data_IF_787589994032
#
_entry.id   IF_787589994032
#
_cell.length_a   1.000
_cell.length_b   1.000
_cell.length_c   1.000
_cell.angle_alpha   90.00
_cell.angle_beta   90.00
_cell.angle_gamma   90.00
#
_symmetry.space_group_name_H-M   'P 1'
#
loop_
_entity.id
_entity.type
_entity.pdbx_description
1 polymer ?
#
# COMPACT_ATOMS: atom_id res chain seq x y z
N UNK A 1 24.57 -9.55 -39.59
CA UNK A 1 23.41 -10.41 -39.83
C UNK A 1 23.14 -11.59 -38.79
N UNK A 2 22.74 -10.90 -37.99
CA UNK A 2 22.32 -11.89 -36.45
C UNK A 2 21.17 -12.56 -36.43
N UNK A 3 21.19 -13.60 -35.62
CA UNK A 3 19.62 -13.85 -35.75
C UNK A 3 18.50 -13.20 -34.69
N UNK A 4 17.11 -13.01 -35.48
CA UNK A 4 16.00 -12.60 -34.64
C UNK A 4 15.81 -13.38 -33.14
N UNK A 5 15.34 -13.00 -32.01
CA UNK A 5 15.04 -13.35 -31.02
C UNK A 5 13.84 -13.04 -30.81
N UNK A 6 13.37 -14.22 -31.08
CA UNK A 6 11.52 -15.17 -30.75
C UNK A 6 11.40 -14.10 -29.67
N UNK A 7 10.66 -13.40 -29.71
CA UNK A 7 9.49 -13.10 -28.66
C UNK A 7 8.86 -14.26 -28.22
N UNK A 8 9.06 -14.79 -26.86
CA UNK A 8 8.64 -15.91 -26.23
C UNK A 8 7.60 -14.87 -25.78
N UNK A 9 6.21 -15.01 -26.08
CA UNK A 9 4.39 -14.59 -25.49
C UNK A 9 4.39 -14.82 -24.16
N UNK A 10 4.06 -13.57 -23.25
CA UNK A 10 4.16 -14.40 -21.58
C UNK A 10 3.22 -15.56 -22.02
N UNK A 11 3.22 -16.33 -21.13
CA UNK A 11 2.20 -17.21 -20.37
C UNK A 11 1.15 -16.79 -20.42
N UNK A 12 -0.12 -17.12 -21.17
CA UNK A 12 -1.81 -17.11 -20.51
C UNK A 12 -1.79 -16.36 -19.20
N UNK A 13 -2.64 -15.79 -18.46
CA UNK A 13 -3.03 -15.93 -17.07
C UNK A 13 -2.99 -17.28 -16.13
N UNK A 14 -2.34 -17.56 -15.35
CA UNK A 14 -2.94 -19.01 -14.83
C UNK A 14 -4.07 -18.60 -14.19
N UNK A 15 -5.45 -19.20 -15.04
CA UNK A 15 -6.35 -19.49 -14.81
C UNK A 15 -7.36 -18.36 -14.96
N UNK A 16 -8.15 -17.83 -16.52
CA UNK A 16 -9.30 -17.46 -16.62
C UNK A 16 -10.02 -18.73 -17.62
N UNK A 17 -11.15 -18.36 -16.71
CA UNK A 17 -11.93 -19.63 -16.62
C UNK A 17 -13.59 -19.29 -17.73
N UNK A 18 -12.59 -18.23 -18.54
CA UNK A 18 -13.78 -17.71 -19.57
C UNK A 18 -12.91 -17.19 -20.93
N UNK A 19 -14.08 -16.27 -21.64
CA UNK A 19 -12.86 -15.59 -23.05
C UNK A 19 -11.87 -14.99 -22.51
N UNK A 20 -10.66 -15.03 -23.07
CA UNK A 20 -9.27 -14.00 -23.15
C UNK A 20 -9.44 -13.29 -24.33
N UNK A 21 -9.67 -11.90 -24.01
CA UNK A 21 -9.21 -10.74 -24.99
C UNK A 21 -7.98 -10.62 -25.17
N UNK A 22 -6.90 -10.15 -26.30
CA UNK A 22 -5.74 -9.24 -26.34
C UNK A 22 -6.07 -8.04 -26.61
N UNK A 23 -5.77 -7.15 -25.47
CA UNK A 23 -5.92 -6.19 -25.33
C UNK A 23 -4.77 -5.39 -26.85
N UNK A 24 -5.74 -4.09 -27.62
CA UNK A 24 -5.19 -3.66 -28.44
C UNK A 24 -5.32 -1.67 -27.95
N UNK A 25 -4.12 -0.73 -28.67
CA UNK A 25 -4.43 0.68 -27.99
C UNK A 25 -5.50 1.35 -27.28
N UNK A 26 -6.79 0.68 -28.47
CA UNK A 26 -7.95 1.60 -28.21
C UNK A 26 -9.12 0.30 -27.11
N UNK A 27 -8.65 -0.48 -26.84
CA UNK A 27 -9.17 -0.98 -25.35
C UNK A 27 -9.64 -0.06 -24.55
N UNK A 28 -10.40 -0.47 -23.84
CA UNK A 28 -11.07 0.30 -22.58
C UNK A 28 -12.23 -0.95 -21.89
N UNK A 29 -12.27 -0.99 -20.69
CA UNK A 29 -13.22 -1.30 -19.87
C UNK A 29 -14.81 -1.31 -20.66
N UNK A 30 -15.19 -0.23 -20.88
CA UNK A 30 -16.30 0.13 -21.64
C UNK A 30 -16.20 -0.46 -23.23
N UNK A 31 -15.32 -0.46 -23.64
CA UNK A 31 -15.42 -0.64 -24.90
C UNK A 31 -15.53 -2.32 -25.09
N UNK A 32 -14.90 -3.20 -24.34
CA UNK A 32 -14.61 -4.58 -23.84
C UNK A 32 -16.02 -5.01 -23.10
N UNK A 33 -16.75 -4.06 -22.16
CA UNK A 33 -18.21 -4.54 -22.00
C UNK A 33 -19.00 -4.92 -22.92
N UNK A 34 -19.01 -3.68 -22.99
CA UNK A 34 -19.86 -3.31 -24.58
C UNK A 34 -19.69 -4.84 -25.97
N UNK A 35 -18.83 -4.59 -26.18
CA UNK A 35 -18.70 -5.88 -27.01
C UNK A 35 -18.76 -7.13 -26.83
N UNK A 36 -18.44 -7.49 -25.60
CA UNK A 36 -18.41 -8.87 -24.86
C UNK A 36 -19.96 -9.16 -23.78
N UNK A 37 -20.39 -8.38 -23.50
CA UNK A 37 -21.96 -8.07 -23.03
C UNK A 37 -21.43 -8.57 -21.25
N UNK A 38 -20.51 -8.03 -20.83
CA UNK A 38 -19.99 -8.33 -19.20
C UNK A 38 -19.52 -6.61 -18.18
N UNK A 39 -19.45 -6.84 -17.14
CA UNK A 39 -19.68 -5.80 -16.62
C UNK A 39 -18.11 -5.06 -16.62
N UNK A 40 -18.15 -3.62 -17.04
CA UNK A 40 -16.80 -3.00 -17.19
C UNK A 40 -15.61 -2.99 -15.76
N UNK A 41 -16.69 -3.29 -14.33
CA UNK A 41 -15.81 -2.89 -13.04
C UNK A 41 -15.30 -4.87 -12.94
N UNK A 42 -16.23 -5.29 -13.44
CA UNK A 42 -15.38 -6.99 -13.44
C UNK A 42 -14.34 -7.52 -14.06
N UNK A 43 -14.31 -6.66 -15.21
CA UNK A 43 -13.01 -6.41 -16.03
C UNK A 43 -12.01 -6.06 -15.28
N UNK A 44 -12.11 -4.85 -14.93
CA UNK A 44 -11.13 -4.01 -14.18
C UNK A 44 -10.49 -5.42 -12.81
N UNK A 45 -11.62 -5.63 -12.04
CA UNK A 45 -11.44 -6.29 -10.84
C UNK A 45 -10.98 -7.99 -11.20
N UNK A 46 -11.34 -8.66 -11.98
CA UNK A 46 -10.55 -10.02 -12.48
C UNK A 46 -9.35 -9.82 -13.69
N UNK A 47 -8.46 -8.56 -13.63
CA UNK A 47 -7.46 -7.86 -14.50
C UNK A 47 -6.73 -7.75 -13.58
N UNK A 48 -5.89 -8.20 -12.73
CA UNK A 48 -4.89 -7.77 -11.95
C UNK A 48 -4.39 -6.61 -12.85
N UNK A 49 -3.58 -6.67 -14.10
CA UNK A 49 -3.01 -5.50 -15.16
C UNK A 49 -3.44 -4.75 -15.36
N UNK A 50 -5.02 -4.69 -15.24
CA UNK A 50 -5.64 -3.53 -15.96
C UNK A 50 -5.67 -2.33 -14.69
N UNK A 51 -4.82 -0.70 -15.23
CA UNK A 51 -4.34 -0.15 -14.32
C UNK A 51 -5.58 1.42 -14.25
N UNK A 52 -6.53 1.10 -15.60
CA UNK A 52 -7.19 2.29 -16.05
C UNK A 52 -8.35 1.74 -16.72
N UNK A 53 -9.07 1.71 -16.65
CA UNK A 53 -10.03 1.17 -17.68
C UNK A 53 -10.36 2.45 -18.81
N UNK A 54 -9.71 3.16 -19.04
CA UNK A 54 -9.79 3.79 -19.93
C UNK A 54 -8.39 4.02 -20.83
N UNK A 55 -7.49 3.33 -20.73
CA UNK A 55 -6.28 3.41 -21.82
C UNK A 55 -5.67 2.18 -20.88
N UNK A 56 -5.59 1.35 -21.80
CA UNK A 56 -5.25 -0.18 -22.08
C UNK A 56 -3.79 -0.52 -22.48
N UNK A 57 -3.00 -1.24 -21.95
CA UNK A 57 -1.76 -1.73 -22.66
C UNK A 57 -1.50 -2.61 -23.69
N UNK A 58 -1.32 -2.85 -24.59
CA UNK A 58 -1.12 -3.38 -25.96
C UNK A 58 -0.78 -4.58 -25.43
N UNK A 59 -1.11 -5.81 -25.96
CA UNK A 59 0.03 -7.26 -25.68
C UNK A 59 -0.61 -8.30 -24.32
N UNK A 60 -1.83 -7.66 -23.57
CA UNK A 60 -1.87 -8.13 -22.80
C UNK A 60 -3.16 -8.97 -22.65
N UNK A 61 -2.88 -10.50 -22.15
CA UNK A 61 -4.34 -10.83 -22.09
C UNK A 61 -5.10 -10.43 -20.55
N UNK A 62 -6.83 -10.27 -21.37
CA UNK A 62 -7.20 -9.58 -20.41
C UNK A 62 -8.55 -10.98 -20.39
N UNK A 63 -8.41 -11.83 -19.17
CA UNK A 63 -9.23 -12.63 -19.34
C UNK A 63 -11.07 -11.95 -18.91
N UNK A 64 -12.09 -12.16 -19.38
CA UNK A 64 -13.31 -11.35 -19.34
C UNK A 64 -14.25 -12.11 -18.57
N UNK A 65 -15.19 -11.28 -17.55
CA UNK A 65 -16.11 -12.15 -16.83
C UNK A 65 -17.04 -12.47 -17.48
N UNK A 66 -18.57 -13.70 -16.57
CA UNK A 66 -19.10 -14.18 -17.60
C UNK A 66 -19.92 -13.62 -17.92
N UNK A 67 -20.71 -13.44 -19.01
CA UNK A 67 -21.85 -12.97 -19.78
C UNK A 67 -22.79 -12.12 -18.83
N UNK A 68 -23.07 -11.15 -19.08
CA UNK A 68 -24.52 -10.68 -18.33
C UNK A 68 -25.32 -9.46 -19.00
N UNK A 69 -26.70 -9.52 -19.05
CA UNK A 69 -27.15 -8.25 -19.71
C UNK A 69 -26.67 -7.03 -19.06
N UNK A 70 -26.64 -6.12 -19.69
CA UNK A 70 -25.50 -4.72 -19.09
C UNK A 70 -26.62 -3.40 -19.57
N UNK A 71 -26.62 -2.93 -18.13
CA UNK A 71 -27.18 -1.03 -18.41
C UNK A 71 -25.96 -0.19 -18.94
N UNK A 72 -26.27 0.93 -19.32
CA UNK A 72 -24.99 1.81 -19.13
C UNK A 72 -25.40 2.69 -18.35
N UNK A 73 -24.54 2.83 -17.67
CA UNK A 73 -24.96 4.42 -16.06
C UNK A 73 -25.02 5.67 -17.24
N UNK A 74 -25.56 6.37 -16.45
CA UNK A 74 -25.65 7.81 -16.88
C UNK A 74 -25.35 8.70 -16.04
N UNK A 75 -25.47 10.11 -16.32
CA UNK A 75 -24.32 10.67 -15.19
C UNK A 75 -25.66 11.02 -14.39
N UNK A 76 -26.85 10.96 -14.28
CA UNK A 76 -28.03 11.39 -12.96
C UNK A 76 -28.37 9.92 -12.63
N UNK A 77 -27.99 8.61 -12.86
CA UNK A 77 -28.31 7.75 -12.49
C UNK A 77 -28.08 7.37 -11.12
N UNK A 78 -29.13 7.17 -10.37
CA UNK A 78 -28.65 6.04 -8.68
C UNK A 78 -29.15 4.90 -8.73
N UNK A 79 -28.75 4.49 -7.70
CA UNK A 79 -29.23 2.45 -7.38
C UNK A 79 -30.36 2.53 -7.60
N UNK A 80 -31.54 3.63 -7.04
CA UNK A 80 -33.00 3.79 -6.88
C UNK A 80 -33.40 3.96 -8.28
N UNK A 81 -32.82 4.63 -9.26
CA UNK A 81 -33.58 4.94 -10.65
C UNK A 81 -33.31 3.62 -11.08
N UNK A 82 -31.91 3.13 -11.25
CA UNK A 82 -31.99 2.43 -12.06
C UNK A 82 -32.46 1.06 -11.51
N UNK A 83 -32.36 0.81 -10.76
CA UNK A 83 -33.44 -0.40 -10.08
C UNK A 83 -34.83 -0.52 -10.25
N UNK A 84 -35.08 0.64 -10.21
CA UNK A 84 -37.26 0.95 -10.45
C UNK A 84 -37.01 0.58 -12.16
N UNK A 85 -36.01 1.36 -12.99
CA UNK A 85 -36.32 1.25 -13.98
C UNK A 85 -36.08 -0.49 -14.82
N UNK A 86 -35.21 -1.18 -13.88
CA UNK A 86 -35.07 -2.59 -14.38
C UNK A 86 -35.91 -3.36 -13.22
N UNK A 87 -37.00 -3.01 -12.39
CA UNK A 87 -38.05 -3.48 -11.87
C UNK A 87 -37.10 -4.39 -10.93
N UNK A 88 -35.87 -4.38 -10.07
CA UNK A 88 -35.44 -5.21 -9.43
C UNK A 88 -35.29 -4.59 -8.23
N UNK A 89 -34.79 -5.02 -7.12
CA UNK A 89 -34.74 -4.08 -5.66
C UNK A 89 -33.02 -3.42 -5.55
N UNK A 90 -33.00 -2.36 -5.09
CA UNK A 90 -31.72 -1.88 -4.71
C UNK A 90 -30.77 -2.61 -4.58
N UNK A 91 -30.87 -4.14 -3.31
CA UNK A 91 -30.24 -4.78 -2.89
C UNK A 91 -29.67 -5.76 -3.83
N UNK A 92 -30.90 -6.25 -4.67
CA UNK A 92 -30.61 -7.53 -6.10
C UNK A 92 -29.65 -6.59 -6.91
N UNK A 93 -29.64 -5.42 -7.41
CA UNK A 93 -28.58 -4.71 -8.07
C UNK A 93 -27.70 -4.58 -7.49
N UNK A 94 -26.89 -4.64 -6.07
CA UNK A 94 -25.78 -4.42 -5.67
C UNK A 94 -25.22 -6.44 -5.40
N UNK A 95 -25.90 -6.66 -5.02
CA UNK A 95 -25.69 -8.33 -5.26
C UNK A 95 -25.01 -8.78 -6.51
N UNK A 96 -25.71 -7.81 -7.68
CA UNK A 96 -25.53 -8.21 -9.01
C UNK A 96 -23.84 -7.13 -9.09
N UNK A 97 -23.73 -6.63 -8.78
CA UNK A 97 -22.06 -5.23 -9.04
C UNK A 97 -21.45 -5.50 -7.56
N UNK A 98 -21.36 -5.97 -6.62
CA UNK A 98 -20.69 -6.27 -5.26
C UNK A 98 -19.53 -5.21 -5.24
N UNK A 99 -19.01 -4.15 -6.03
CA UNK A 99 -18.17 -3.12 -6.05
C UNK A 99 -18.76 -2.33 -5.64
N UNK A 100 -20.56 -1.86 -5.55
CA UNK A 100 -21.07 -1.28 -5.26
C UNK A 100 -21.59 -0.97 -3.62
N UNK A 101 -20.73 -0.12 -3.26
CA UNK A 101 -20.80 -0.30 -1.40
C UNK A 101 -22.46 -0.46 -1.12
N UNK A 102 -23.25 -0.60 -0.33
CA UNK A 102 -24.36 -1.19 0.61
C UNK A 102 -25.05 0.14 1.10
N UNK A 103 -24.57 1.10 1.15
CA UNK A 103 -25.14 2.61 0.98
C UNK A 103 -25.22 3.65 -0.47
N UNK A 104 -24.70 2.40 -1.48
CA UNK A 104 -24.80 3.41 -2.95
C UNK A 104 -24.17 4.63 -3.03
N UNK A 105 -23.30 5.26 -2.04
CA UNK A 105 -22.34 6.25 -2.24
C UNK A 105 -21.71 6.53 -3.23
N UNK A 106 -21.18 5.18 -3.76
CA UNK A 106 -20.16 5.43 -4.51
C UNK A 106 -20.58 5.30 -6.17
N UNK A 107 -21.85 5.34 -5.81
CA UNK A 107 -22.78 5.11 -7.41
C UNK A 107 -23.60 6.22 -8.09
N UNK A 108 -23.23 7.07 -8.81
CA UNK A 108 -22.55 6.49 -10.29
C UNK A 108 -21.01 7.07 -10.14
N UNK A 109 -20.93 7.78 -8.87
CA UNK A 109 -19.48 8.13 -9.06
C UNK A 109 -18.39 7.15 -9.17
N UNK A 110 -18.11 5.90 -8.84
CA UNK A 110 -17.35 4.63 -9.13
C UNK A 110 -17.15 4.65 -10.69
N UNK A 111 -18.15 4.45 -11.10
CA UNK A 111 -18.12 4.47 -12.60
C UNK A 111 -17.15 5.24 -13.11
N UNK A 112 -16.87 6.20 -12.84
CA UNK A 112 -15.45 7.04 -13.67
C UNK A 112 -14.51 6.63 -13.77
N UNK A 113 -14.31 5.33 -12.96
CA UNK A 113 -12.87 4.96 -12.90
C UNK A 113 -13.01 3.15 -13.04
N UNK A 114 -14.26 2.55 -12.86
CA UNK A 114 -14.57 1.13 -13.52
C UNK A 114 -15.59 1.34 -14.59
N UNK A 115 -15.24 2.41 -14.94
CA UNK A 115 -16.04 2.25 -16.32
C UNK A 115 -18.12 1.62 -16.37
N UNK A 116 -18.73 2.20 -17.22
CA UNK A 116 -20.13 2.34 -16.88
C UNK A 116 -21.33 1.49 -17.41
N UNK A 117 -20.52 0.48 -17.89
CA UNK A 117 -21.09 -0.93 -17.71
C UNK A 117 -21.91 -2.10 -16.90
N UNK A 118 -22.60 -1.61 -16.07
CA UNK A 118 -23.20 -2.95 -15.04
C UNK A 118 -24.21 -3.76 -15.22
N UNK A 119 -23.83 -4.93 -14.55
CA UNK A 119 -24.90 -6.37 -14.61
C UNK A 119 -26.14 -5.90 -14.53
N UNK A 120 -27.03 -6.62 -15.25
CA UNK A 120 -28.90 -6.36 -14.34
C UNK A 120 -29.34 -8.18 -14.59
N UNK A 121 -28.13 -8.92 -14.77
CA UNK A 121 -28.47 -10.53 -14.70
C UNK A 121 -27.48 -10.46 -13.62
N UNK A 122 -27.41 -11.89 -13.32
CA UNK A 122 -26.25 -12.60 -12.53
C UNK A 122 -25.19 -13.09 -13.83
N UNK A 123 -24.28 -13.01 -13.67
CA UNK A 123 -23.08 -12.98 -14.98
C UNK A 123 -22.93 -14.63 -15.53
N UNK A 124 -23.22 -15.33 -14.51
CA UNK A 124 -23.42 -17.14 -14.85
C UNK A 124 -23.52 -17.56 -15.85
N UNK A 125 -24.09 -17.16 -17.16
CA UNK A 125 -24.61 -17.83 -18.46
C UNK A 125 -25.40 -19.23 -17.95
N UNK A 126 -26.97 -19.01 -17.55
CA UNK A 126 -27.32 -19.77 -17.00
C UNK A 126 -27.31 -20.43 -15.22
N UNK A 127 -27.63 -19.42 -14.55
CA UNK A 127 -28.41 -20.17 -13.71
C UNK A 127 -29.61 -19.27 -13.02
N UNK A 128 -30.75 -19.91 -12.95
CA UNK A 128 -32.30 -19.47 -12.39
C UNK A 128 -32.43 -19.74 -11.05
N UNK A 129 -31.90 -18.51 -10.08
CA UNK A 129 -31.88 -18.93 -8.68
C UNK A 129 -33.48 -19.34 -8.48
N UNK A 130 -33.37 -20.18 -8.46
CA UNK A 130 -34.66 -20.78 -7.29
C UNK A 130 -34.52 -20.62 -5.77
N UNK A 131 -35.02 -19.22 -5.04
CA UNK A 131 -34.70 -18.97 -3.72
C UNK A 131 -35.74 -20.02 -3.27
N UNK A 132 -35.66 -21.11 -2.14
CA UNK A 132 -36.52 -21.44 -1.16
C UNK A 132 -36.42 -20.78 -0.22
N UNK A 133 -37.93 -20.48 0.02
CA UNK A 133 -37.82 -19.22 1.77
C UNK A 133 -37.31 -19.64 2.76
N UNK A 134 -36.28 -20.53 3.16
CA UNK A 134 -35.41 -20.55 4.17
C UNK A 134 -34.26 -20.62 4.29
N UNK A 135 -33.70 -19.84 2.99
CA UNK A 135 -32.46 -19.45 3.38
C UNK A 135 -31.87 -18.08 4.26
N UNK A 136 -31.44 -17.76 5.17
CA UNK A 136 -31.00 -16.71 6.03
C UNK A 136 -30.32 -16.01 4.88
N UNK A 137 -30.79 -14.51 5.36
CA UNK A 137 -29.93 -13.33 4.49
C UNK A 137 -28.91 -13.36 4.22
N UNK A 138 -28.29 -13.42 2.88
CA UNK A 138 -27.29 -12.69 2.08
C UNK A 138 -25.60 -12.06 3.24
N UNK A 139 -25.57 -13.03 3.10
CA UNK A 139 -24.32 -13.15 4.19
C UNK A 139 -23.09 -14.35 3.67
N UNK A 140 -22.08 -13.91 3.09
CA UNK A 140 -20.92 -14.64 3.46
C UNK A 140 -20.94 -15.30 5.24
N UNK A 141 -20.88 -15.23 6.07
CA UNK A 141 -21.30 -15.87 6.91
C UNK A 141 -22.35 -16.23 7.70
N UNK A 142 -21.96 -17.57 8.44
CA UNK A 142 -22.83 -17.91 9.06
C UNK A 142 -23.15 -17.52 10.96
N UNK A 143 -24.52 -17.10 11.49
CA UNK A 143 -24.43 -16.59 13.02
C UNK A 143 -23.70 -17.96 13.63
N UNK A 144 -23.90 -19.37 13.41
CA UNK A 144 -24.31 -19.78 14.43
C UNK A 144 -23.44 -21.47 13.76
N UNK A 145 -22.98 -22.07 14.23
CA UNK A 145 -23.07 -23.95 13.78
C UNK A 145 -23.94 -24.45 13.88
N UNK A 146 -23.97 -24.98 12.38
CA UNK A 146 -25.06 -26.27 12.40
C UNK A 146 -24.17 -27.48 12.23
N UNK A 147 -25.08 -28.39 12.47
CA UNK A 147 -24.51 -29.83 12.17
C UNK A 147 -23.45 -30.24 11.37
N UNK A 148 -22.13 -30.80 11.60
CA UNK A 148 -21.35 -31.27 10.51
C UNK A 148 -22.38 -32.54 9.72
N UNK A 149 -22.07 -32.64 8.29
CA UNK A 149 -22.90 -33.71 7.33
C UNK A 149 -21.89 -35.07 7.69
N UNK A 150 -22.15 -36.31 7.56
CA UNK A 150 -21.51 -37.32 7.50
C UNK A 150 -20.80 -37.12 6.04
N UNK A 151 -20.41 -36.68 4.92
CA UNK A 151 -19.88 -36.97 4.16
C UNK A 151 -19.38 -35.36 4.39
N UNK A 152 -18.97 -34.87 5.20
CA UNK A 152 -18.15 -33.96 4.98
C UNK A 152 -16.25 -33.93 4.59
N UNK A 153 -15.93 -32.61 4.11
CA UNK A 153 -14.76 -32.82 3.50
C UNK A 153 -13.97 -33.12 5.11
N UNK A 154 -13.06 -33.99 5.12
CA UNK A 154 -12.35 -34.42 6.36
C UNK A 154 -11.23 -33.22 6.88
N UNK A 155 -11.01 -32.26 6.01
CA UNK A 155 -9.96 -30.76 6.33
C UNK A 155 -10.75 -29.76 6.28
N UNK A 156 -12.49 -29.46 5.85
CA UNK A 156 -13.26 -28.53 6.15
C UNK A 156 -13.11 -28.09 7.65
N UNK A 157 -12.97 -27.16 7.79
CA UNK A 157 -13.68 -26.11 9.34
C UNK A 157 -14.44 -26.83 10.02
N UNK A 158 -14.64 -26.81 11.32
CA UNK A 158 -15.80 -27.44 11.70
C UNK A 158 -16.94 -26.28 12.40
N UNK A 159 -16.29 -24.65 12.35
CA UNK A 159 -16.86 -23.73 12.31
C UNK A 159 -17.66 -23.55 11.49
N UNK A 160 -18.88 -24.21 10.99
CA UNK A 160 -19.19 -24.46 9.75
C UNK A 160 -20.90 -23.81 9.93
N UNK A 161 -22.01 -22.98 9.67
CA UNK A 161 -23.49 -22.78 9.66
C UNK A 161 -24.01 -22.89 8.58
N UNK A 162 -23.03 -23.15 7.43
CA UNK A 162 -23.63 -23.54 6.14
C UNK A 162 -23.04 -24.96 4.98
N UNK A 163 -23.20 -25.86 5.12
CA UNK A 163 -22.87 -26.76 3.89
C UNK A 163 -23.60 -27.09 3.05
N UNK A 164 -22.52 -27.61 1.80
CA UNK A 164 -23.25 -27.68 0.38
C UNK A 164 -22.35 -28.70 -0.02
N UNK A 165 -23.23 -29.91 -0.52
CA UNK A 165 -22.28 -31.16 -0.53
C UNK A 165 -22.50 -30.68 -2.80
N UNK A 166 -21.55 -31.27 -2.65
CA UNK A 166 -21.04 -31.22 -4.45
C UNK A 166 -21.93 -32.00 -5.28
N UNK A 167 -22.48 -31.69 -6.24
CA UNK A 167 -23.32 -32.40 -7.25
C UNK A 167 -21.72 -32.60 -8.62
N UNK A 168 -22.35 -34.28 -9.36
CA UNK A 168 -21.57 -34.20 -10.36
C UNK A 168 -21.71 -32.82 -11.58
N UNK A 169 -20.92 -32.24 -11.85
CA UNK A 169 -21.08 -31.26 -12.88
C UNK A 169 -20.97 -29.74 -12.57
N UNK A 170 -21.16 -29.81 -11.07
CA UNK A 170 -20.39 -28.71 -10.09
C UNK A 170 -19.53 -28.24 -10.09
N UNK A 171 -19.21 -26.83 -10.81
CA UNK A 171 -17.66 -26.49 -10.45
C UNK A 171 -17.68 -25.17 -9.56
N UNK A 172 -16.49 -24.56 -9.34
CA UNK A 172 -16.20 -23.48 -8.30
C UNK A 172 -17.48 -22.37 -7.73
N UNK A 173 -17.00 -21.87 -9.49
CA UNK A 173 -17.67 -20.64 -9.12
C UNK A 173 -20.07 -20.93 -9.27
N UNK A 174 -19.86 -21.97 -9.85
CA UNK A 174 -21.76 -21.74 -8.71
C UNK A 174 -21.56 -22.41 -7.73
N UNK A 175 -20.68 -23.12 -7.09
CA UNK A 175 -20.52 -23.24 -5.76
C UNK A 175 -20.71 -22.20 -4.97
N UNK A 176 -19.59 -20.99 -5.42
CA UNK A 176 -19.40 -19.57 -4.34
C UNK A 176 -20.36 -19.09 -4.96
N UNK A 177 -21.11 -19.03 -6.02
CA UNK A 177 -22.14 -17.92 -6.01
C UNK A 177 -23.65 -18.10 -6.02
N UNK A 178 -24.15 -19.32 -5.82
CA UNK A 178 -25.04 -19.86 -5.25
C UNK A 178 -24.80 -19.70 -4.01
N UNK A 179 -23.58 -19.86 -3.02
CA UNK A 179 -23.85 -19.43 -1.47
C UNK A 179 -23.23 -18.05 -1.05
N UNK A 180 -22.80 -16.74 -1.84
CA UNK A 180 -22.34 -15.76 -1.32
C UNK A 180 -21.23 -15.88 -0.71
N UNK A 181 -20.14 -16.64 -1.44
CA UNK A 181 -19.13 -17.01 -0.25
C UNK A 181 -17.66 -16.50 -1.20
N UNK A 182 -17.23 -15.92 -1.14
CA UNK A 182 -15.57 -15.41 -1.47
C UNK A 182 -14.94 -16.13 -1.86
N UNK A 183 -13.62 -16.39 -2.65
CA UNK A 183 -12.98 -17.83 -2.72
C UNK A 183 -11.73 -17.48 -1.87
N UNK A 184 -11.83 -16.53 -1.00
CA UNK A 184 -10.96 -16.68 0.01
C UNK A 184 -11.15 -17.61 1.38
N UNK A 185 -12.85 -16.47 1.36
CA UNK A 185 -13.25 -17.55 2.78
C UNK A 185 -13.75 -18.46 2.57
N UNK A 186 -13.93 -19.41 0.93
CA UNK A 186 -14.46 -20.43 1.34
C UNK A 186 -12.62 -21.50 1.50
N UNK A 187 -11.98 -20.94 0.37
CA UNK A 187 -10.68 -21.76 0.68
C UNK A 187 -10.02 -21.93 1.81
N UNK A 188 -10.13 -20.64 2.50
CA UNK A 188 -9.77 -20.80 4.73
C UNK A 188 -10.50 -21.63 5.45
N UNK A 189 -12.32 -21.87 4.56
CA UNK A 189 -13.03 -22.60 5.42
C UNK A 189 -13.07 -24.18 5.36
N UNK A 190 -12.27 -24.15 3.69
CA UNK A 190 -12.05 -25.51 3.15
C UNK A 190 -10.36 -25.73 2.26
N UNK A 191 -9.76 -26.23 3.96
CA UNK A 191 -8.00 -25.77 3.39
C UNK A 191 -7.74 -27.44 2.01
N UNK A 192 -8.86 -28.37 1.85
CA UNK A 192 -8.66 -29.36 0.45
C UNK A 192 -9.06 -28.78 -0.53
N UNK A 193 -9.78 -27.25 -0.51
CA UNK A 193 -9.63 -26.79 -1.66
C UNK A 193 -8.83 -26.03 -2.44
N UNK A 194 -7.98 -26.04 -3.30
CA UNK A 194 -6.46 -24.96 -3.69
C UNK A 194 -7.81 -23.89 -4.34
N UNK A 195 -7.06 -22.09 -4.08
CA UNK A 195 -7.73 -21.58 -4.26
C UNK A 195 -6.95 -21.38 -5.69
N UNK A 196 -6.26 -22.06 -6.54
CA UNK A 196 -5.91 -22.44 -7.87
C UNK A 196 -6.50 -23.43 -9.09
N UNK A 197 -7.12 -24.02 -8.10
CA UNK A 197 -7.41 -24.95 -8.94
C UNK A 197 -8.74 -25.46 -8.03
N UNK A 198 -9.36 -24.57 -7.93
CA UNK A 198 -11.06 -24.62 -7.05
C UNK A 198 -11.83 -25.90 -7.73
N UNK A 199 -12.38 -25.91 -8.55
CA UNK A 199 -13.24 -26.52 -9.65
C UNK A 199 -12.39 -28.15 -8.92
N UNK A 200 -11.40 -28.26 -9.53
CA UNK A 200 -10.94 -29.92 -9.57
C UNK A 200 -10.45 -30.19 -8.63
N UNK A 201 -11.06 -29.34 -7.21
CA UNK A 201 -10.30 -29.96 -5.73
C UNK A 201 -11.94 -30.02 -5.41
N UNK A 202 -12.68 -29.63 -5.98
CA UNK A 202 -14.19 -30.11 -5.61
C UNK A 202 -14.04 -31.69 -6.07
N UNK A 203 -15.18 -32.43 -5.08
CA UNK A 203 -15.11 -34.04 -4.82
C UNK A 203 -16.98 -34.04 -5.57
N UNK A 204 -17.11 -34.58 -6.44
CA UNK A 204 -19.00 -35.06 -5.87
C UNK A 204 -19.17 -36.00 -5.30
N UNK A 205 -20.09 -35.75 -4.52
CA UNK A 205 -20.95 -36.26 -3.31
C UNK A 205 -19.99 -36.28 -1.75
N UNK A 206 -19.25 -35.18 -1.82
CA UNK A 206 -18.55 -34.57 -0.82
C UNK A 206 -19.21 -33.40 -0.39
N UNK A 207 -19.12 -33.02 1.15
CA UNK A 207 -19.69 -31.53 1.34
C UNK A 207 -18.57 -30.69 1.78
N UNK A 208 -18.92 -29.32 1.31
CA UNK A 208 -17.88 -28.18 1.93
C UNK A 208 -18.37 -27.35 2.77
N UNK A 209 -17.86 -26.88 3.53
CA UNK A 209 -18.33 -25.45 4.45
C UNK A 209 -18.32 -24.05 3.36
N UNK A 210 -20.08 -23.79 3.33
CA UNK A 210 -20.24 -22.39 2.34
C UNK A 210 -20.71 -20.91 2.79
N UNK A 211 -20.82 -21.42 4.58
CA UNK A 211 -20.97 -20.18 5.46
C UNK A 211 -20.44 -20.60 6.55
N UNK A 212 -19.62 -20.19 6.61
CA UNK A 212 -18.42 -20.53 8.04
C UNK A 212 -18.66 -19.54 9.04
N UNK A 213 -18.55 -19.70 10.42
CA UNK A 213 -18.88 -18.67 11.14
C UNK A 213 -17.68 -17.54 11.25
N UNK A 214 -17.59 -16.42 11.96
CA UNK A 214 -16.38 -15.87 12.03
C UNK A 214 -15.44 -16.40 13.09
N UNK A 215 -15.42 -17.25 13.66
CA UNK A 215 -14.45 -18.27 13.96
C UNK A 215 -13.75 -19.05 13.32
N UNK A 216 -14.42 -19.03 11.81
CA UNK A 216 -13.61 -20.33 10.94
C UNK A 216 -12.01 -19.53 10.80
N UNK A 217 -12.58 -18.46 10.68
CA UNK A 217 -10.75 -17.81 10.18
C UNK A 217 -9.91 -17.65 11.16
N UNK A 218 -8.43 -17.88 11.06
CA UNK A 218 -7.73 -18.01 12.01
C UNK A 218 -7.62 -16.51 12.81
N UNK A 219 -7.19 -16.04 13.52
CA UNK A 219 -7.06 -15.10 14.13
C UNK A 219 -6.20 -14.35 13.18
N UNK A 220 -6.29 -13.27 12.57
CA UNK A 220 -5.51 -12.29 11.78
C UNK A 220 -4.99 -11.49 12.04
N UNK A 221 -3.33 -12.24 12.43
CA UNK A 221 -2.30 -10.81 12.47
C UNK A 221 -2.58 -9.43 12.15
N UNK A 222 -2.93 -8.45 13.79
CA UNK A 222 -3.20 -7.26 12.71
C UNK A 222 -1.55 -6.61 12.00
N UNK A 223 -2.07 -6.22 10.66
CA UNK A 223 -1.29 -5.72 10.27
C UNK A 223 0.06 -4.91 10.75
N UNK A 224 1.47 -5.28 10.92
CA UNK A 224 2.36 -4.69 11.44
C UNK A 224 1.75 -2.70 11.96
N UNK A 225 2.04 -2.58 12.79
CA UNK A 225 2.21 -1.04 13.14
C UNK A 225 2.98 -0.16 12.42
N UNK A 226 2.66 0.79 11.81
CA UNK A 226 3.50 2.04 11.23
C UNK A 226 3.22 3.35 11.37
N UNK A 227 3.97 4.25 11.00
CA UNK A 227 4.11 5.64 11.71
C UNK A 227 4.48 6.48 10.34
N UNK A 228 3.05 7.38 9.95
CA UNK A 228 3.60 8.59 9.05
C UNK A 228 4.42 9.47 9.32
N UNK A 229 5.68 9.61 8.70
CA UNK A 229 7.00 10.47 9.06
C UNK A 229 6.58 12.22 8.08
N UNK A 230 5.51 12.15 6.83
CA UNK A 230 5.08 13.42 5.77
C UNK A 230 5.75 13.20 4.77
N UNK A 231 6.06 13.58 4.08
CA UNK A 231 6.43 14.19 2.82
C UNK A 231 8.23 14.69 2.47
N UNK A 232 9.05 13.62 2.04
CA UNK A 232 10.35 14.27 1.65
C UNK A 232 10.81 14.41 0.17
N UNK A 233 11.16 15.11 0.03
CA UNK A 233 12.14 15.53 -1.46
C UNK A 233 13.79 15.66 -1.10
N UNK A 234 14.68 15.62 -1.65
CA UNK A 234 16.20 15.44 -2.00
C UNK A 234 16.48 16.77 -2.29
N UNK A 235 17.54 17.62 -2.21
CA UNK A 235 17.94 18.97 -2.50
C UNK A 235 17.65 20.03 -1.54
N UNK A 236 17.91 21.35 -2.28
CA UNK A 236 18.39 22.48 -1.46
C UNK A 236 17.52 23.65 -2.76
N UNK A 237 16.15 23.43 -2.91
CA UNK A 237 15.30 24.66 -3.30
C UNK A 237 14.92 24.82 -4.93
N UNK A 238 13.95 25.43 -5.39
CA UNK A 238 12.51 25.23 -6.58
C UNK A 238 13.54 25.04 -7.63
N UNK A 239 14.55 24.85 -7.87
CA UNK A 239 15.48 24.36 -9.27
C UNK A 239 15.79 22.95 -9.21
N UNK A 240 15.81 22.51 -8.28
CA UNK A 240 15.94 20.72 -8.06
C UNK A 240 14.79 20.17 -8.53
N UNK A 241 13.64 21.03 -8.34
CA UNK A 241 11.88 20.71 -8.71
C UNK A 241 11.81 19.17 -9.98
N UNK A 242 12.59 19.07 -10.67
CA UNK A 242 13.13 18.38 -12.09
C UNK A 242 14.14 17.35 -11.65
N UNK A 243 14.38 17.22 -10.61
CA UNK A 243 15.17 15.81 -10.28
C UNK A 243 14.34 14.80 -9.68
N UNK A 244 14.76 13.38 -9.58
CA UNK A 244 14.31 12.11 -8.77
C UNK A 244 14.48 12.67 -7.16
N UNK A 245 13.63 12.44 -6.40
CA UNK A 245 14.06 12.90 -5.16
C UNK A 245 15.27 11.24 -4.36
N UNK A 246 15.81 11.77 -3.46
CA UNK A 246 16.87 10.49 -3.07
C UNK A 246 16.18 10.13 -1.63
N UNK A 247 15.02 10.62 -1.18
CA UNK A 247 15.14 11.08 -0.23
C UNK A 247 14.95 8.86 0.69
N UNK A 248 14.80 8.28 -0.26
CA UNK A 248 14.82 7.21 0.02
C UNK A 248 15.60 6.34 -1.64
N UNK A 249 16.43 5.67 -1.27
CA UNK A 249 16.77 4.96 -2.43
C UNK A 249 17.24 3.34 -2.51
N UNK A 250 17.01 2.75 -1.27
CA UNK A 250 16.78 1.51 -1.64
C UNK A 250 15.90 -0.01 -2.08
N UNK A 251 15.70 -0.54 -2.38
CA UNK A 251 14.88 -1.98 -2.84
C UNK A 251 13.77 -1.05 -3.30
N UNK A 252 13.18 -1.66 -4.62
CA UNK A 252 12.19 -0.75 -5.01
C UNK A 252 11.03 -1.97 -5.44
N UNK A 253 9.90 -1.66 -4.89
CA UNK A 253 8.63 -2.08 -5.92
C UNK A 253 7.93 -1.50 -6.34
N UNK A 254 7.64 -1.15 -8.01
CA UNK A 254 6.99 -0.66 -8.73
C UNK A 254 6.01 -1.75 -9.05
N UNK A 255 4.73 -1.33 -8.64
CA UNK A 255 4.10 -2.23 -9.19
C UNK A 255 2.82 -1.51 -10.52
N UNK A 256 2.49 -2.32 -11.29
CA UNK A 256 0.98 -2.10 -11.64
C UNK A 256 -0.32 -1.90 -10.93
N UNK A 257 -0.23 -1.05 -10.16
CA UNK A 257 -1.58 -0.75 -9.21
C UNK A 257 -1.30 0.00 -8.05
N UNK A 258 -2.05 1.04 -7.32
CA UNK A 258 -1.93 1.61 -6.38
C UNK A 258 -0.92 0.94 -5.24
N UNK A 259 -0.33 0.70 -4.16
CA UNK A 259 0.49 -0.26 -3.63
C UNK A 259 0.13 0.52 -2.15
N UNK A 260 -1.04 -0.53 -1.33
CA UNK A 260 -1.12 -0.23 -0.28
C UNK A 260 0.13 0.23 0.96
N UNK A 261 -0.12 1.00 1.58
CA UNK A 261 0.99 1.36 3.31
C UNK A 261 1.54 0.01 3.51
N UNK A 262 0.31 -1.19 4.29
CA UNK A 262 0.74 -2.39 4.27
C UNK A 262 1.45 -3.33 3.13
N UNK A 263 1.09 -3.31 1.97
CA UNK A 263 2.11 -3.92 0.98
C UNK A 263 3.25 -3.26 1.20
N UNK A 264 3.94 -2.19 1.04
CA UNK A 264 5.02 -1.30 0.96
C UNK A 264 5.50 -1.88 2.29
N UNK A 265 5.39 -1.94 3.13
CA UNK A 265 5.56 -2.39 4.63
C UNK A 265 6.50 -3.83 5.00
N UNK A 266 5.09 -4.73 4.07
CA UNK A 266 5.42 -6.00 4.04
C UNK A 266 7.12 -6.30 3.26
N UNK A 267 6.58 -5.56 2.27
CA UNK A 267 7.49 -5.91 0.97
C UNK A 267 9.19 -5.31 1.49
N UNK A 268 9.32 -4.50 2.40
CA UNK A 268 9.87 -3.69 2.61
C UNK A 268 10.78 -4.37 4.22
N UNK A 269 10.20 -4.93 4.55
CA UNK A 269 10.21 -5.75 6.30
C UNK A 269 11.19 -6.83 5.85
N UNK A 270 10.48 -7.47 4.04
CA UNK A 270 11.17 -8.76 4.05
C UNK A 270 12.30 -8.60 3.28
N UNK A 271 13.11 -7.46 3.38
CA UNK A 271 14.42 -6.87 2.71
C UNK A 271 15.01 -6.25 4.11
N UNK A 272 14.29 -6.66 5.32
CA UNK A 272 14.87 -6.02 6.86
C UNK A 272 15.20 -4.77 6.51
N UNK A 273 14.34 -3.84 5.71
CA UNK A 273 14.02 -2.24 5.72
C UNK A 273 13.24 -1.84 6.31
N UNK A 274 12.91 -1.28 7.61
CA UNK A 274 11.79 -0.12 8.29
C UNK A 274 11.69 0.75 7.97
N UNK A 275 12.70 1.61 7.18
CA UNK A 275 12.15 2.48 6.80
C UNK A 275 11.55 2.45 5.09
N UNK A 276 10.06 2.77 4.88
CA UNK A 276 9.88 2.79 3.36
C UNK A 276 8.70 3.94 3.19
N UNK A 277 8.43 4.14 2.05
CA UNK A 277 7.83 5.09 1.17
C UNK A 277 7.15 5.00 -0.11
N UNK A 278 5.65 5.58 -0.17
CA UNK A 278 5.13 5.96 -1.02
C UNK A 278 5.48 6.57 -2.13
N UNK A 279 5.85 6.48 -3.41
CA UNK A 279 6.17 7.25 -4.11
C UNK A 279 4.99 7.56 -5.18
N UNK A 280 4.50 8.68 -6.14
CA UNK A 280 3.16 8.60 -6.45
C UNK A 280 1.97 7.29 -6.08
N UNK A 281 1.87 6.92 -5.16
CA UNK A 281 1.15 5.82 -4.69
C UNK A 281 1.16 4.13 -5.57
N UNK A 282 2.16 4.10 -6.45
CA UNK A 282 2.16 2.89 -7.01
C UNK A 282 3.42 2.36 -6.63
N UNK A 283 4.47 3.15 -6.58
CA UNK A 283 6.09 3.16 -6.07
C UNK A 283 6.19 2.90 -4.96
N UNK A 284 6.45 1.76 -4.66
CA UNK A 284 7.11 1.42 -2.71
C UNK A 284 8.65 1.30 -2.96
N UNK A 285 9.18 2.54 -2.14
CA UNK A 285 10.54 2.71 -2.06
C UNK A 285 10.86 2.16 -0.59
N UNK A 286 11.92 1.38 -0.59
CA UNK A 286 12.52 0.76 1.15
C UNK A 286 14.09 1.64 1.22
N UNK A 287 14.14 1.74 2.45
CA UNK A 287 15.54 1.81 2.84
C UNK A 287 15.65 1.75 4.60
N UNK A 288 16.55 1.82 5.07
CA UNK A 288 17.26 1.64 6.26
C UNK A 288 16.87 2.70 6.79
N UNK A 289 17.12 3.96 6.58
CA UNK A 289 17.14 5.47 7.44
C UNK A 289 16.80 6.45 6.16
N UNK A 290 16.08 7.61 6.29
CA UNK A 290 16.12 8.54 5.69
C UNK A 290 16.94 9.11 5.32
N UNK A 291 17.80 9.44 3.57
CA UNK A 291 18.49 9.76 2.95
C UNK A 291 19.08 11.36 3.48
N UNK A 292 20.38 11.47 3.69
CA UNK A 292 20.59 13.13 3.43
C UNK A 292 20.15 13.95 2.54
N UNK A 293 20.27 15.34 2.72
CA UNK A 293 19.45 16.30 1.82
C UNK A 293 17.88 15.73 1.63
N UNK A 294 17.72 15.21 2.77
CA UNK A 294 16.02 14.89 2.39
C UNK A 294 15.35 16.41 3.32
N UNK A 295 14.40 16.92 2.70
CA UNK A 295 13.73 17.98 3.14
C UNK A 295 12.63 17.34 3.19
N UNK A 296 11.68 18.01 4.55
CA UNK A 296 10.20 17.71 4.72
C UNK A 296 9.49 19.01 3.43
N UNK A 297 8.61 18.53 3.14
CA UNK A 297 7.57 19.26 2.36
C UNK A 297 5.82 19.98 2.96
N UNK A 298 5.76 21.01 3.63
CA UNK A 298 4.97 20.96 4.07
C UNK A 298 3.28 21.54 3.47
N UNK A 299 3.94 22.09 2.56
CA UNK A 299 3.06 23.01 0.75
C UNK A 299 2.20 21.64 -0.03
N UNK A 300 2.97 20.67 0.14
CA UNK A 300 1.60 19.33 -0.78
C UNK A 300 1.71 18.61 0.37
N UNK A 301 0.42 18.32 1.00
CA UNK A 301 -0.16 16.72 1.04
C UNK A 301 -0.06 15.91 0.21
N UNK A 302 0.75 15.25 0.49
CA UNK A 302 1.31 13.75 -0.39
C UNK A 302 -0.39 12.75 -0.79
N UNK A 303 -1.43 13.82 -0.78
CA UNK A 303 -2.60 13.30 -0.73
C UNK A 303 -3.44 13.10 -2.22
N UNK A 304 -2.37 13.74 -3.31
CA UNK A 304 -3.18 14.14 -4.54
C UNK A 304 -2.01 13.02 -5.69
N UNK A 305 -3.42 12.95 -6.18
CA UNK A 305 -2.64 12.13 -7.53
C UNK A 305 -2.77 13.50 -8.58
N UNK A 306 -2.04 14.60 -8.31
CA UNK A 306 -2.16 15.54 -9.30
C UNK A 306 -3.45 16.45 -9.18
N UNK A 307 -3.19 17.71 -8.59
CA UNK A 307 -4.28 18.67 -8.00
C UNK A 307 -3.94 19.29 -9.24
N UNK A 308 -5.31 19.84 -9.89
CA UNK A 308 -6.21 20.50 -11.16
C UNK A 308 -4.87 21.51 -11.70
N UNK A 309 -4.07 20.68 -13.23
CA UNK A 309 -3.81 21.24 -14.00
C UNK A 309 -2.44 20.82 -14.55
N UNK A 310 -2.50 20.35 -15.71
CA UNK A 310 -1.35 18.99 -16.25
C UNK A 310 0.23 19.63 -16.50
N UNK A 311 0.86 18.42 -15.75
CA UNK A 311 2.53 18.38 -16.25
C UNK A 311 3.22 18.10 -15.05
N UNK A 312 3.15 16.89 -14.03
CA UNK A 312 3.67 16.17 -13.24
C UNK A 312 4.51 15.34 -14.23
N UNK A 313 6.14 15.81 -14.20
CA UNK A 313 6.93 14.11 -14.96
C UNK A 313 6.68 13.53 -13.81
N UNK A 314 6.99 12.47 -14.11
CA UNK A 314 7.26 11.16 -13.33
C UNK A 314 8.17 10.75 -12.42
N UNK A 315 9.40 11.80 -12.49
CA UNK A 315 10.33 11.62 -11.29
C UNK A 315 10.43 12.56 -10.43
N UNK A 316 9.42 14.10 -10.47
CA UNK A 316 9.78 15.06 -10.24
C UNK A 316 8.39 15.32 -8.69
N UNK A 317 8.33 13.93 -7.45
CA UNK A 317 7.92 14.09 -6.89
C UNK A 317 8.21 13.97 -4.93
N UNK A 318 7.66 13.94 -4.15
CA UNK A 318 7.88 13.56 -3.05
C UNK A 318 8.08 12.36 -2.54
N UNK A 319 8.21 11.98 -1.39
CA UNK A 319 8.36 10.58 -1.46
C UNK A 319 7.49 10.54 0.48
N UNK A 320 6.14 9.84 0.13
CA UNK A 320 5.08 9.65 1.62
C UNK A 320 6.03 9.16 2.06
N UNK A 321 7.02 9.11 3.77
CA UNK A 321 7.85 8.31 4.16
C UNK A 321 6.91 8.01 5.69
N UNK A 322 7.04 6.40 5.46
CA UNK A 322 6.50 5.81 7.12
C UNK A 322 7.91 5.14 7.42
N UNK A 323 7.66 5.05 8.70
CA UNK A 323 8.98 3.80 9.33
C UNK A 323 7.86 2.72 10.16
N UNK A 324 8.60 1.42 10.20
CA UNK A 324 8.28 0.75 11.38
C UNK A 324 8.22 0.58 12.70
N UNK A 325 8.99 2.01 12.80
CA UNK A 325 9.15 2.60 14.52
C UNK A 325 8.81 4.18 14.20
N UNK A 326 8.39 4.43 15.55
CA UNK A 326 7.84 5.99 15.79
C UNK A 326 9.43 6.84 15.63
N UNK A 327 10.40 6.26 15.80
CA UNK A 327 11.24 7.16 15.60
C UNK A 327 11.93 6.85 14.08
N UNK A 328 11.65 8.34 13.38
CA UNK A 328 12.57 7.82 12.07
C UNK A 328 14.11 7.83 12.05
N UNK A 329 14.66 6.83 11.53
CA UNK A 329 16.13 7.04 11.28
C UNK A 329 16.40 7.59 9.92
N UNK A 330 17.71 8.67 10.36
CA UNK A 330 18.47 9.60 9.74
C UNK A 330 19.44 9.67 9.56
N UNK A 331 19.99 9.17 8.14
CA UNK A 331 21.38 9.37 7.77
C UNK A 331 22.15 11.07 8.19
N UNK A 332 23.33 10.91 9.17
CA UNK A 332 23.81 11.70 8.83
C UNK A 332 25.45 11.98 9.32
N UNK A 333 26.60 12.92 9.37
CA UNK A 333 27.30 13.13 8.95
C UNK A 333 28.08 14.00 10.30
N UNK A 334 29.73 13.30 10.56
CA UNK A 334 30.08 13.90 12.12
C UNK A 334 31.26 15.08 10.97
N UNK A 335 30.91 16.53 11.19
CA UNK A 335 31.85 17.56 10.84
C UNK A 335 32.81 17.76 11.53
N UNK A 336 32.82 17.78 13.24
CA UNK A 336 33.91 17.62 13.69
C UNK A 336 33.86 18.07 15.06
N UNK A 337 34.53 18.18 15.87
CA UNK A 337 34.84 18.23 17.39
C UNK A 337 35.02 19.82 17.18
N UNK A 338 34.20 20.60 17.81
CA UNK A 338 34.15 22.13 18.20
C UNK A 338 34.02 22.65 19.67
N UNK A 339 35.25 23.78 20.19
CA UNK A 339 34.78 24.16 21.69
C UNK A 339 33.40 24.87 21.87
N UNK A 340 32.89 24.02 23.29
CA UNK A 340 32.11 24.99 23.48
C UNK A 340 32.04 24.81 24.82
N UNK A 341 32.75 25.40 25.60
CA UNK A 341 32.68 24.81 26.94
C UNK A 341 31.48 26.03 27.92
N UNK A 342 31.43 27.19 27.24
CA UNK A 342 30.27 28.00 27.94
C UNK A 342 29.23 28.45 26.81
N UNK A 343 29.63 28.13 25.46
CA UNK A 343 28.88 28.65 24.42
C UNK A 343 28.09 27.71 23.49
N UNK A 344 26.77 27.89 23.57
CA UNK A 344 25.83 26.70 22.16
C UNK A 344 27.38 26.81 20.91
N UNK A 345 27.33 25.94 20.76
CA UNK A 345 27.88 25.72 18.94
C UNK A 345 27.28 25.64 18.03
N UNK A 346 25.97 25.73 18.28
CA UNK A 346 24.60 25.91 16.96
C UNK A 346 24.00 27.46 17.42
N UNK A 347 23.62 27.71 16.26
CA UNK A 347 22.74 29.62 16.04
C UNK A 347 21.87 29.35 15.35
N UNK A 348 20.32 29.81 15.60
CA UNK A 348 19.70 29.40 14.66
C UNK A 348 18.25 30.03 14.85
N UNK A 349 17.45 30.57 13.83
CA UNK A 349 15.93 31.31 13.97
C UNK A 349 15.44 29.91 15.07
N UNK A 350 15.64 28.98 14.63
CA UNK A 350 14.59 27.45 15.21
C UNK A 350 15.50 26.32 16.09
N UNK A 351 16.34 27.58 16.77
CA UNK A 351 17.29 26.67 17.83
C UNK A 351 16.14 25.91 18.76
N UNK A 352 16.57 25.15 19.15
CA UNK A 352 15.70 24.45 20.19
C UNK A 352 16.55 23.10 21.26
N UNK A 353 15.99 23.26 22.71
CA UNK A 353 16.73 22.32 23.68
C UNK A 353 15.62 21.25 24.29
N UNK A 354 16.25 19.90 23.48
CA UNK A 354 15.38 18.95 24.36
C UNK A 354 16.35 18.32 24.85
N UNK A 355 16.28 17.52 26.14
CA UNK A 355 16.72 16.97 27.34
C UNK A 355 16.85 15.58 27.19
N UNK A 356 18.18 15.03 27.55
CA UNK A 356 17.99 13.54 27.48
C UNK A 356 17.65 12.45 26.28
N UNK A 357 17.96 13.47 25.20
CA UNK A 357 17.86 12.41 23.79
C UNK A 357 19.64 11.80 23.51
N UNK A 358 19.06 10.56 22.34
CA UNK A 358 19.59 10.27 22.26
C UNK A 358 20.78 10.87 20.91
N UNK A 359 21.59 10.31 19.62
CA UNK A 359 22.12 11.28 18.67
C UNK A 359 21.04 10.81 17.88
N UNK A 360 20.37 9.53 18.08
CA UNK A 360 19.60 8.86 16.80
C UNK A 360 18.30 10.18 16.93
N UNK A 361 17.58 9.93 18.12
CA UNK A 361 16.46 11.28 18.36
C UNK A 361 16.94 12.73 18.03
N UNK A 362 17.84 12.80 18.08
CA UNK A 362 18.28 14.17 18.27
C UNK A 362 18.51 14.51 16.69
N UNK A 363 18.89 13.59 16.21
CA UNK A 363 19.36 13.36 14.25
C UNK A 363 17.91 13.38 13.42
N UNK A 364 16.54 12.92 14.28
CA UNK A 364 15.40 12.56 13.85
C UNK A 364 14.95 14.03 14.28
N UNK A 365 14.54 14.35 15.41
CA UNK A 365 14.11 15.59 15.93
C UNK A 365 14.29 16.93 15.10
N UNK A 366 16.23 17.35 14.74
CA UNK A 366 16.16 18.37 14.31
C UNK A 366 16.42 18.05 12.58
N UNK A 367 16.05 17.38 11.73
CA UNK A 367 15.92 17.05 10.67
C UNK A 367 14.11 17.00 10.24
N UNK A 368 13.74 16.15 11.37
CA UNK A 368 11.94 15.77 10.59
C UNK A 368 11.10 16.81 11.16
N UNK A 369 11.68 17.36 12.44
CA UNK A 369 11.05 18.36 12.96
C UNK A 369 10.79 20.03 13.18
N UNK A 370 12.15 19.64 13.02
CA UNK A 370 12.68 21.44 12.86
C UNK A 370 13.10 21.86 11.53
N UNK A 371 13.59 21.20 10.63
CA UNK A 371 14.22 21.10 8.98
C UNK A 371 15.23 21.96 9.24
N UNK A 372 16.18 21.67 10.68
CA UNK A 372 17.69 22.53 10.67
C UNK A 372 18.74 21.55 10.34
N UNK A 373 19.38 22.01 9.70
CA UNK A 373 21.17 21.32 8.62
C UNK A 373 22.28 21.10 9.53
N UNK A 374 22.35 21.33 10.89
CA UNK A 374 23.18 20.99 12.09
C UNK A 374 22.52 20.67 13.45
N UNK A 375 23.03 19.42 13.92
CA UNK A 375 22.48 19.26 15.49
C UNK A 375 23.76 18.98 16.08
N UNK A 376 23.91 18.72 17.29
CA UNK A 376 24.45 18.51 18.39
C UNK A 376 23.60 18.11 19.55
N UNK A 377 24.73 17.34 20.34
CA UNK A 377 24.60 16.92 21.81
C UNK A 377 25.48 17.72 22.69
N UNK A 378 25.15 18.34 23.21
CA UNK A 378 25.71 19.88 24.43
C UNK A 378 25.55 19.05 25.67
N UNK A 379 26.45 18.74 26.61
CA UNK A 379 26.05 18.74 27.79
C UNK A 379 26.22 19.75 28.50
N UNK A 380 25.08 20.43 29.19
CA UNK A 380 25.07 21.93 30.08
C UNK A 380 25.49 21.45 31.49
N UNK A 381 26.25 22.38 32.02
CA UNK A 381 26.53 22.18 33.36
C UNK A 381 25.94 22.86 34.37
N UNK A 382 24.83 22.79 34.49
CA UNK A 382 23.99 23.54 36.15
C UNK A 382 24.44 22.71 37.24
N UNK A 383 25.17 21.34 37.38
CA UNK A 383 25.18 21.55 38.25
C UNK A 383 26.36 19.79 38.52
N UNK A 384 27.36 19.84 38.98
CA UNK A 384 28.14 18.65 39.56
C UNK A 384 27.79 17.44 39.20
N UNK A 385 25.98 17.51 39.76
CA UNK A 385 25.09 15.77 39.77
C UNK A 385 24.66 15.62 38.87
N UNK A 386 24.27 16.70 37.81
CA UNK A 386 22.85 16.28 36.55
C UNK A 386 23.69 16.86 34.76
N UNK A 387 24.35 15.83 34.64
CA UNK A 387 24.48 15.80 33.07
C UNK A 387 23.90 15.56 32.45
N UNK A 388 22.72 16.17 31.69
CA UNK A 388 22.12 15.93 30.64
C UNK A 388 22.16 16.34 29.48
N UNK A 389 22.61 15.45 28.37
CA UNK A 389 22.71 15.70 26.88
C UNK A 389 21.60 16.22 26.35
N UNK A 390 22.02 17.63 26.18
CA UNK A 390 20.65 18.53 25.58
C UNK A 390 20.61 18.09 23.72
N UNK A 391 20.08 17.85 23.07
CA UNK A 391 19.87 17.93 21.67
C UNK A 391 19.81 19.46 21.05
N UNK A 392 20.41 19.83 20.78
CA UNK A 392 20.70 21.28 20.34
C UNK A 392 20.41 21.49 18.46
N UNK A 393 19.45 21.65 17.94
CA UNK A 393 19.17 22.11 16.51
C UNK A 393 19.99 23.66 16.10
N UNK A 394 20.10 23.42 14.77
CA UNK A 394 20.61 25.21 14.13
C UNK A 394 21.08 25.13 12.60
N UNK A 395 20.46 26.01 12.19
CA UNK A 395 20.93 26.06 10.83
C UNK A 395 22.52 27.00 10.14
N UNK A 396 23.18 27.41 11.48
CA UNK A 396 24.65 27.52 11.55
C UNK A 396 24.84 27.46 12.58
N UNK A 397 26.69 26.95 12.71
CA UNK A 397 27.97 27.10 13.37
C UNK A 397 27.94 28.58 14.19
N UNK A 398 27.69 28.56 15.14
CA UNK A 398 28.49 29.52 15.92
C UNK A 398 30.07 30.22 15.15
N UNK A 399 29.84 31.36 14.69
CA UNK A 399 31.11 32.34 14.65
C UNK A 399 32.63 32.26 15.42
N UNK A 400 32.17 32.45 16.44
CA UNK A 400 32.86 32.39 17.52
C UNK A 400 33.58 31.24 17.71
N UNK A 401 33.37 30.33 17.88
CA UNK A 401 33.50 28.63 18.32
C UNK A 401 34.70 27.85 17.50
N UNK A 402 35.66 27.45 17.68
CA UNK A 402 36.87 26.97 16.86
C UNK A 402 36.71 25.42 16.70
N UNK A 403 36.92 24.99 15.50
CA UNK A 403 37.14 23.55 15.04
C UNK A 403 38.58 22.92 15.91
N UNK A 404 38.38 22.03 16.68
CA UNK A 404 38.83 21.52 18.02
C UNK A 404 39.97 19.91 16.70
N UNK A 405 41.21 19.94 16.56
CA UNK A 405 42.07 19.13 16.32
C UNK A 405 41.93 18.00 17.01
N UNK A 406 41.68 16.66 16.60
CA UNK A 406 41.46 15.31 17.24
C UNK A 406 42.59 14.60 16.22
N UNK A 407 42.98 13.86 16.73
CA UNK A 407 44.29 12.84 16.49
C UNK A 407 43.84 11.34 16.61
N UNK A 408 43.80 10.85 15.97
CA UNK A 408 43.04 9.10 15.67
C UNK A 408 41.89 9.12 15.09
N UNK A 409 41.31 7.76 14.29
CA UNK A 409 40.61 7.39 14.00
C UNK A 409 39.93 6.30 15.14
N UNK A 410 38.44 6.29 15.17
CA UNK A 410 37.64 5.68 15.68
C UNK A 410 37.63 5.46 17.31
N UNK A 411 36.10 5.54 17.47
CA UNK A 411 35.96 5.37 19.00
C UNK A 411 36.53 3.78 19.57
N UNK A 412 37.27 3.85 20.22
CA UNK A 412 37.49 2.89 20.95
C UNK A 412 37.46 3.29 22.30
N UNK A 413 36.39 2.51 22.86
CA UNK A 413 35.92 2.38 24.27
C UNK A 413 35.90 3.07 25.51
N UNK A 414 36.74 4.60 25.17
CA UNK A 414 37.08 5.10 26.45
C UNK A 414 36.80 7.02 26.06
N UNK A 415 35.66 6.90 26.39
CA UNK A 415 34.84 7.81 26.72
C UNK A 415 34.48 8.85 25.44
N UNK A 416 33.69 10.02 25.35
CA UNK A 416 33.96 10.77 24.21
C UNK A 416 35.01 11.70 24.31
N UNK A 417 35.93 11.61 22.99
CA UNK A 417 37.58 12.37 23.34
C UNK A 417 37.19 13.92 23.16
N UNK A 418 36.18 14.10 22.36
CA UNK A 418 35.79 15.38 21.60
C UNK A 418 35.03 16.10 23.04
N UNK A 419 34.46 15.89 24.27
CA UNK A 419 34.02 16.42 25.48
C UNK A 419 35.10 16.28 26.84
N UNK A 420 35.84 15.23 26.16
CA UNK A 420 37.34 15.16 26.94
C UNK A 420 38.47 16.52 26.74
N UNK A 421 37.85 17.04 25.46
CA UNK A 421 38.53 18.58 25.51
C UNK A 421 37.86 19.77 25.46
N UNK A 422 37.00 19.59 26.12
CA UNK A 422 35.92 20.74 26.11
C UNK A 422 35.00 21.14 25.16
N UNK A 423 35.09 20.16 24.14
CA UNK A 423 33.98 20.38 22.99
C UNK A 423 32.93 19.14 22.90
N UNK A 424 32.41 19.90 21.87
CA UNK A 424 30.99 19.28 21.26
C UNK A 424 31.21 18.79 19.66
N UNK A 425 30.76 17.43 19.85
CA UNK A 425 30.27 17.16 18.24
C UNK A 425 29.70 17.46 17.69
N UNK A 426 29.94 18.40 16.36
CA UNK A 426 28.71 18.81 15.41
C UNK A 426 28.51 17.77 14.55
N UNK A 427 27.39 17.25 14.17
CA UNK A 427 26.59 16.84 12.58
C UNK A 427 25.71 17.59 11.88
N UNK A 428 25.72 17.03 10.91
CA UNK A 428 24.67 17.28 9.56
C UNK A 428 24.17 16.05 8.93
N UNK A 429 22.88 16.74 8.65
CA UNK A 429 22.10 16.13 7.72
C UNK A 429 22.29 16.27 6.44
N UNK A 430 23.21 17.76 6.35
CA UNK A 430 23.27 18.29 4.62
C UNK A 430 24.79 17.77 3.99
N UNK A 431 24.61 17.28 2.83
CA UNK A 431 26.37 16.87 2.49
C UNK A 431 26.88 17.75 1.89
N UNK A 432 25.95 19.49 1.54
CA UNK A 432 26.85 20.34 1.00
C UNK A 432 28.14 21.01 2.36
N UNK A 433 28.19 20.45 3.58
CA UNK A 433 28.96 20.79 4.31
C UNK A 433 30.07 19.91 4.65
N UNK A 434 29.94 18.55 3.84
CA UNK A 434 30.80 17.84 4.48
C UNK A 434 32.37 17.80 3.52
N UNK A 435 31.46 18.02 2.56
CA UNK A 435 33.03 18.48 1.62
C UNK A 435 33.94 19.70 1.87
N UNK A 436 33.28 20.28 2.28
CA UNK A 436 33.89 21.86 2.50
C UNK A 436 34.95 22.18 4.30
N UNK A 437 34.86 20.71 4.95
CA UNK A 437 35.40 20.83 6.33
C UNK A 437 36.47 20.35 6.54
#
# INVERSE_FOLDING_TARGET
MLPEKGQQRPPPPVACLSHVHISTANDTCDSLALKYSVSSAEIFYNNPDILQCYDMVEDVPICLPFQCNTYQVKENDTCTSVSEYLGITIKDFISLNPWIRDDCYDFPSGTIYLGKFVCTTPSDGHYNRTTSESDPTDSSYADEVILRPENASPAANQECGRWYTVEEGDDCLSVLGQHDIGLSLFTAANPSISPRKCTTSLIPGQAYCVGPTKKALPESYPPPTYWRHGCYFSGNQIQDFHRPTLALSGPRLTHIRPLSISSCQAYCLSHSLPVFGLQNRDTCVCDDRLRMDSRRNEIWDCESRCGYGKDCGPDQRPIEVFSSYQLLAVDYANIGCFESKEEYVLLGKDYMEWGNSTLEECANFCTAAREADYFALQTKYYSPLEQDNFCICGDQLNPSIKKLRIEGESADEKGDVCKGKGGTYIYTTNSKYIERS
#
